data_IF_301673436610
#
_entry.id   IF_301673436610
#
_cell.length_a   1.000
_cell.length_b   1.000
_cell.length_c   1.000
_cell.angle_alpha   90.00
_cell.angle_beta   90.00
_cell.angle_gamma   90.00
#
_symmetry.space_group_name_H-M   'P 1'
#
loop_
_entity.id
_entity.type
_entity.pdbx_description
1 polymer ?
#
# COMPACT_ATOMS: atom_id res chain seq x y z
N UNK A 1 16.46 0.33 -14.21
CA UNK A 1 15.20 1.28 -14.38
C UNK A 1 14.77 1.98 -12.79
N UNK A 2 14.19 2.50 -12.70
CA UNK A 2 13.51 3.16 -11.54
C UNK A 2 12.42 3.03 -10.53
N UNK A 3 12.12 1.40 -9.93
CA UNK A 3 11.04 1.03 -9.41
C UNK A 3 10.49 1.89 -7.88
N UNK A 4 9.22 1.78 -7.87
CA UNK A 4 8.82 2.31 -6.28
C UNK A 4 7.78 1.05 -6.16
N UNK A 5 7.93 0.36 -4.71
CA UNK A 5 7.11 -0.17 -3.83
C UNK A 5 5.97 0.46 -3.45
N UNK A 6 4.97 0.92 -3.70
CA UNK A 6 3.86 1.23 -3.15
C UNK A 6 3.41 0.52 -1.68
N UNK A 7 3.03 1.20 -0.26
CA UNK A 7 1.94 0.20 0.78
C UNK A 7 1.33 1.37 1.39
N UNK A 8 -0.20 0.24 1.43
CA UNK A 8 -1.02 1.22 1.87
C UNK A 8 -1.42 0.47 3.50
N UNK A 9 -1.47 1.14 4.05
CA UNK A 9 -1.76 0.65 5.34
C UNK A 9 -3.03 1.08 6.02
N UNK A 10 -4.04 0.38 6.79
CA UNK A 10 -5.29 0.43 7.71
C UNK A 10 -6.05 1.18 6.43
N UNK A 11 -7.14 1.09 7.07
CA UNK A 11 -8.42 1.76 6.54
C UNK A 11 -8.39 2.67 5.54
N UNK A 12 -7.84 4.12 6.10
CA UNK A 12 -7.63 5.41 5.13
C UNK A 12 -6.74 4.76 3.98
N UNK A 13 -5.48 4.28 4.28
CA UNK A 13 -4.61 4.73 3.26
C UNK A 13 -5.15 3.59 2.45
N UNK A 14 -5.89 2.13 2.58
CA UNK A 14 -6.05 1.09 1.35
C UNK A 14 -7.28 1.88 0.46
N UNK A 15 -8.19 2.86 1.24
CA UNK A 15 -9.20 3.73 0.12
C UNK A 15 -8.25 4.75 -0.45
N UNK A 16 -7.23 5.30 0.17
CA UNK A 16 -6.79 6.05 -0.70
C UNK A 16 -5.89 5.38 -1.82
N UNK A 17 -4.96 4.45 -1.13
CA UNK A 17 -4.22 3.62 -1.98
C UNK A 17 -5.26 3.17 -3.46
N UNK A 18 -6.80 2.29 -3.18
CA UNK A 18 -7.65 2.04 -4.33
C UNK A 18 -7.53 3.24 -4.80
N UNK A 19 -7.97 4.46 -4.98
CA UNK A 19 -8.19 5.26 -5.77
C UNK A 19 -7.12 5.99 -6.03
N UNK A 20 -6.04 5.65 -6.05
CA UNK A 20 -4.90 5.89 -6.33
C UNK A 20 -4.38 5.36 -7.49
N UNK A 21 -4.71 4.00 -7.58
CA UNK A 21 -4.52 2.95 -8.52
C UNK A 21 -5.56 3.02 -9.45
N UNK A 22 -6.11 3.49 -9.17
CA UNK A 22 -7.97 3.38 -10.51
C UNK A 22 -7.53 4.99 -10.97
N UNK A 23 -7.03 5.68 -10.68
CA UNK A 23 -6.63 7.13 -11.40
C UNK A 23 -5.00 6.47 -12.11
N UNK A 24 -4.26 6.22 -11.93
CA UNK A 24 -2.75 5.94 -12.37
C UNK A 24 -3.16 4.69 -13.43
N UNK A 25 -4.20 3.67 -13.21
CA UNK A 25 -4.30 2.81 -14.01
C UNK A 25 -5.08 3.29 -15.43
N UNK A 26 -6.03 4.14 -15.44
CA UNK A 26 -6.84 5.51 -16.36
C UNK A 26 -5.46 6.36 -17.04
N UNK A 27 -4.94 6.97 -16.23
CA UNK A 27 -3.77 7.11 -16.99
C UNK A 27 -2.72 6.60 -17.98
N UNK A 28 -2.46 5.68 -17.67
CA UNK A 28 -1.78 4.38 -18.33
C UNK A 28 -2.53 3.85 -19.36
N UNK A 29 -3.91 3.62 -19.21
CA UNK A 29 -4.84 3.25 -20.06
C UNK A 29 -4.73 1.61 -19.87
N UNK A 30 -4.51 0.77 -18.60
CA UNK A 30 -4.14 0.15 -18.27
C UNK A 30 -5.76 -0.33 -17.70
N UNK A 31 -6.61 -1.16 -17.85
CA UNK A 31 -7.69 -2.09 -17.66
C UNK A 31 -7.93 -2.41 -16.10
N UNK A 32 -9.19 -2.84 -15.91
CA UNK A 32 -9.32 -3.96 -14.42
C UNK A 32 -8.35 -5.52 -14.87
N UNK A 33 -7.86 -5.92 -15.46
CA UNK A 33 -7.82 -7.13 -15.88
C UNK A 33 -5.94 -7.49 -16.56
N UNK A 34 -5.21 -5.76 -16.05
CA UNK A 34 -3.84 -5.24 -16.04
C UNK A 34 -3.58 -5.33 -18.13
N UNK A 35 -4.77 -5.71 -18.55
CA UNK A 35 -4.48 -5.48 -19.98
C UNK A 35 -4.17 -3.65 -20.41
N UNK A 36 -3.16 -3.42 -21.34
CA UNK A 36 -3.08 -1.98 -21.93
C UNK A 36 -4.38 -1.99 -23.09
N UNK A 37 -4.68 -1.20 -23.00
CA UNK A 37 -5.79 -0.54 -24.08
C UNK A 37 -5.96 1.07 -24.22
N UNK A 38 -4.36 1.31 -23.84
CA UNK A 38 -4.01 3.07 -24.41
C UNK A 38 -3.76 3.15 -25.75
N UNK A 39 -3.53 4.89 -26.22
CA UNK A 39 -3.64 5.21 -27.91
C UNK A 39 -2.26 5.56 -27.95
N UNK A 40 -1.06 5.81 -26.68
CA UNK A 40 -0.17 6.90 -26.68
C UNK A 40 0.91 6.21 -26.00
N UNK A 41 2.28 5.83 -26.74
CA UNK A 41 3.72 5.10 -26.27
C UNK A 41 3.99 5.29 -24.96
N UNK A 42 3.81 7.19 -24.94
CA UNK A 42 4.05 7.57 -23.49
C UNK A 42 3.83 6.86 -22.33
N UNK A 43 2.47 6.56 -22.05
CA UNK A 43 1.59 5.78 -21.19
C UNK A 43 2.08 4.54 -20.86
N UNK A 44 3.22 3.70 -21.83
CA UNK A 44 4.15 2.49 -21.71
C UNK A 44 6.05 3.35 -20.84
N UNK A 45 6.37 3.61 -21.68
CA UNK A 45 7.54 4.50 -21.43
C UNK A 45 8.35 4.25 -20.21
N UNK A 46 7.20 4.69 -19.10
CA UNK A 46 7.77 4.54 -17.69
C UNK A 46 6.96 3.40 -16.79
N UNK A 47 6.24 2.96 -17.53
CA UNK A 47 5.14 1.93 -17.06
C UNK A 47 5.49 1.37 -15.55
N UNK A 48 6.59 0.57 -15.97
CA UNK A 48 7.61 -0.38 -14.97
C UNK A 48 7.47 0.81 -13.25
N UNK A 49 7.49 2.03 -13.59
CA UNK A 49 7.67 2.47 -12.11
C UNK A 49 6.99 1.74 -11.01
N UNK A 50 5.72 1.58 -11.48
CA UNK A 50 4.78 1.48 -10.42
C UNK A 50 4.16 -0.14 -10.92
N UNK A 51 4.28 -0.60 -12.08
CA UNK A 51 3.77 -1.82 -12.80
C UNK A 51 4.98 -2.91 -12.93
N UNK A 52 4.16 -4.30 -12.26
CA UNK A 52 5.54 -5.21 -12.73
C UNK A 52 4.66 -5.69 -14.21
N UNK A 53 5.03 -5.62 -14.97
CA UNK A 53 4.75 -6.78 -16.48
C UNK A 53 5.19 -7.92 -16.00
N UNK A 54 3.82 -8.91 -16.03
CA UNK A 54 3.60 -10.41 -15.76
C UNK A 54 3.46 -10.80 -17.27
N UNK A 55 3.57 -12.03 -17.09
CA UNK A 55 3.58 -13.20 -18.46
C UNK A 55 2.09 -12.83 -19.51
N UNK A 56 2.25 -12.85 -20.74
CA UNK A 56 0.34 -12.46 -21.27
C UNK A 56 0.55 -10.76 -21.40
N UNK A 57 1.70 -9.46 -21.02
CA UNK A 57 1.28 -8.50 -21.64
C UNK A 57 0.61 -7.74 -20.13
N UNK A 58 0.23 -8.43 -19.44
CA UNK A 58 -0.60 -8.37 -18.02
C UNK A 58 0.32 -7.02 -16.73
N UNK A 59 -0.17 -5.97 -16.88
CA UNK A 59 0.01 -5.04 -15.73
C UNK A 59 0.09 -5.28 -14.35
N UNK A 60 1.00 -5.38 -13.60
CA UNK A 60 0.55 -5.75 -12.38
C UNK A 60 1.23 -4.73 -11.12
N UNK A 61 0.13 -4.19 -9.89
CA UNK A 61 0.56 -2.90 -9.34
C UNK A 61 1.84 -3.76 -8.53
N UNK A 62 2.59 -2.71 -8.37
CA UNK A 62 4.07 -3.02 -7.12
C UNK A 62 3.44 -2.42 -6.18
N UNK A 63 2.33 -2.94 -5.31
CA UNK A 63 1.52 -2.30 -3.81
C UNK A 63 1.79 -3.67 -3.05
N UNK A 64 1.74 -3.20 -1.80
CA UNK A 64 1.44 -4.10 -0.56
C UNK A 64 0.22 -3.71 -0.03
N UNK A 65 -0.60 -4.62 -0.02
CA UNK A 65 -2.32 -4.19 1.02
C UNK A 65 -2.21 -4.54 2.72
N UNK A 66 -2.14 -3.65 3.71
CA UNK A 66 -1.89 -4.46 4.78
C UNK A 66 -3.32 -3.64 5.60
N UNK A 67 -3.65 -4.48 6.43
CA UNK A 67 -4.81 -4.12 7.31
C UNK A 67 -5.07 -4.89 9.06
N UNK A 68 -4.69 -4.53 10.01
CA UNK A 68 -4.94 -5.53 11.31
C UNK A 68 -6.50 -5.91 10.83
N UNK A 69 -7.58 -5.33 10.26
CA UNK A 69 -8.73 -5.66 9.84
C UNK A 69 -8.91 -6.26 8.70
N UNK A 70 -9.80 -7.55 8.26
CA UNK A 70 -10.13 -8.25 7.04
C UNK A 70 -10.86 -7.52 6.15
N UNK A 71 -11.83 -7.09 6.83
CA UNK A 71 -13.13 -5.83 6.70
C UNK A 71 -12.84 -5.15 5.42
N UNK A 72 -11.68 -4.25 5.12
CA UNK A 72 -10.96 -3.38 4.50
C UNK A 72 -10.38 -4.06 2.97
N UNK A 73 -9.82 -5.34 3.30
CA UNK A 73 -9.22 -6.06 1.84
C UNK A 73 -10.95 -6.63 1.30
N UNK A 74 -11.86 -7.01 1.61
CA UNK A 74 -12.92 -7.64 0.77
C UNK A 74 -13.56 -6.10 0.12
N UNK A 75 -13.30 -5.24 0.37
CA UNK A 75 -13.65 -3.76 0.16
C UNK A 75 -12.88 -3.54 -0.87
N UNK A 76 -11.79 -3.89 -0.96
CA UNK A 76 -10.56 -3.26 -1.72
C UNK A 76 -11.07 -4.56 -3.14
N UNK A 77 -11.19 -5.18 -2.70
CA UNK A 77 -11.12 -6.53 -3.97
C UNK A 77 -12.60 -6.72 -4.60
N UNK A 78 -13.54 -6.12 -4.05
CA UNK A 78 -15.14 -5.61 -4.91
C UNK A 78 -14.78 -4.38 -5.38
N UNK A 79 -13.75 -4.00 -5.43
CA UNK A 79 -13.66 -2.49 -5.55
C UNK A 79 -13.34 -2.69 -7.68
N UNK A 80 -13.48 -1.87 -8.24
CA UNK A 80 -13.16 -1.79 -9.84
C UNK A 80 -12.26 -2.52 -10.15
N UNK A 81 -11.32 -1.87 -9.93
CA UNK A 81 -9.29 -2.26 -9.92
C UNK A 81 -9.13 -3.36 -8.85
N UNK A 82 -10.18 -4.28 -7.83
CA UNK A 82 -9.99 -5.35 -7.63
C UNK A 82 -8.96 -6.55 -7.12
N UNK A 83 -9.20 -6.89 -8.66
CA UNK A 83 -8.20 -7.87 -9.30
C UNK A 83 -7.22 -7.73 -9.70
N UNK A 84 -6.79 -6.52 -9.84
CA UNK A 84 -5.70 -5.79 -10.39
C UNK A 84 -4.47 -6.61 -9.83
N UNK A 85 -4.73 -6.05 -8.44
CA UNK A 85 -3.52 -6.53 -7.07
C UNK A 85 -3.36 -8.51 -7.00
N UNK A 86 -1.88 -8.29 -6.79
CA UNK A 86 -2.11 -9.70 -6.57
C UNK A 86 -2.17 -10.22 -5.35
N UNK A 87 -2.76 -11.20 -5.38
CA UNK A 87 -3.36 -11.75 -4.10
C UNK A 87 -2.53 -12.47 -2.94
N UNK A 88 -1.47 -12.31 -3.09
CA UNK A 88 -0.27 -12.59 -2.02
C UNK A 88 0.14 -11.40 -1.66
N UNK A 89 -0.06 -10.56 -1.75
CA UNK A 89 0.25 -8.82 -1.49
C UNK A 89 -0.29 -8.40 -0.61
N UNK A 90 -1.63 -8.91 -0.22
CA UNK A 90 -3.22 -8.68 0.58
C UNK A 90 -2.37 -9.72 1.84
N UNK A 91 -1.54 -8.35 3.31
CA UNK A 91 -1.08 -9.09 4.69
C UNK A 91 -2.21 -8.21 5.06
N UNK A 92 -3.26 -9.32 6.06
CA UNK A 92 -4.26 -9.01 7.07
C UNK A 92 -4.17 -9.95 8.13
N UNK A 93 -4.54 -9.37 9.94
CA UNK A 93 -4.69 -9.36 10.96
C UNK A 93 -6.27 -9.95 10.75
N UNK A 94 -6.49 -10.58 12.29
CA UNK A 94 -7.61 -11.43 12.21
C UNK A 94 -8.16 -9.98 13.57
N UNK A 95 -7.45 -9.39 14.07
CA UNK A 95 -8.06 -8.16 15.12
C UNK A 95 -7.30 -6.86 15.01
N UNK A 96 -8.51 -5.70 15.00
CA UNK A 96 -8.14 -4.44 14.68
C UNK A 96 -7.32 -3.42 15.98
N UNK A 97 -6.95 -2.63 15.72
CA UNK A 97 -6.00 -1.67 16.75
C UNK A 97 -6.90 -1.08 17.25
N UNK A 98 -8.48 -0.70 17.04
CA UNK A 98 -8.90 0.07 17.44
C UNK A 98 -8.60 0.81 18.19
N UNK A 99 -8.14 1.85 16.74
CA UNK A 99 -8.12 3.34 17.53
C UNK A 99 -7.01 3.79 18.32
N UNK A 100 -6.26 2.51 18.85
CA UNK A 100 -4.97 2.71 19.35
C UNK A 100 -3.81 2.57 18.62
N UNK A 101 -2.83 3.57 18.71
CA UNK A 101 -1.74 3.56 18.61
C UNK A 101 -0.60 2.53 19.38
N UNK A 102 -0.42 1.79 20.16
CA UNK A 102 -0.05 1.31 20.92
C UNK A 102 -0.09 -0.01 20.50
N UNK A 103 -1.40 -0.45 20.20
CA UNK A 103 -2.01 -1.76 19.63
C UNK A 103 -1.27 -2.13 18.36
N UNK A 104 -1.42 -0.80 17.25
CA UNK A 104 -0.69 -1.20 16.27
C UNK A 104 0.53 -0.98 16.18
N UNK A 105 1.67 -0.47 16.96
CA UNK A 105 3.06 -0.40 16.85
C UNK A 105 3.80 -1.49 18.03
N UNK A 106 2.85 -1.83 18.94
CA UNK A 106 3.96 -3.20 19.91
C UNK A 106 3.32 -3.98 19.96
N UNK A 107 1.68 -4.40 19.57
CA UNK A 107 1.09 -5.44 20.07
C UNK A 107 0.18 -6.21 18.92
N UNK A 108 -0.05 -6.12 17.79
CA UNK A 108 -0.93 -7.17 16.91
C UNK A 108 -0.63 -6.37 15.45
N UNK A 109 0.09 -4.91 15.48
CA UNK A 109 1.03 -4.82 14.16
C UNK A 109 2.41 -5.58 14.41
N UNK A 110 2.86 -5.10 15.62
CA UNK A 110 4.57 -6.07 15.58
C UNK A 110 4.32 -7.77 15.33
N UNK A 111 3.10 -8.55 15.62
CA UNK A 111 2.73 -9.52 15.16
C UNK A 111 2.71 -10.09 13.66
N UNK A 112 2.01 -8.99 13.12
CA UNK A 112 2.05 -8.90 11.68
C UNK A 112 2.85 -8.23 10.34
N UNK A 113 3.56 -7.33 11.60
CA UNK A 113 4.62 -7.00 10.60
C UNK A 113 5.73 -7.49 9.70
N UNK A 114 6.14 -8.89 10.46
CA UNK A 114 7.30 -9.97 9.58
C UNK A 114 6.64 -10.21 8.13
N UNK A 115 5.26 -10.63 8.50
CA UNK A 115 4.63 -11.70 7.32
C UNK A 115 4.89 -9.57 6.16
N UNK A 116 4.10 -8.79 6.68
CA UNK A 116 4.54 -7.12 5.35
C UNK A 116 6.04 -7.68 4.98
N UNK A 117 7.12 -7.23 5.58
CA UNK A 117 8.46 -7.03 5.40
C UNK A 117 8.58 -8.42 4.22
N UNK A 118 8.29 -9.46 4.25
CA UNK A 118 8.86 -10.92 3.46
C UNK A 118 7.82 -10.10 2.04
N UNK A 119 6.61 -10.04 2.15
CA UNK A 119 5.80 -9.66 1.00
C UNK A 119 6.61 -8.13 0.13
N UNK A 120 7.29 -7.55 0.83
CA UNK A 120 8.02 -6.17 0.74
C UNK A 120 9.28 -6.23 0.31
N UNK A 121 10.09 -7.39 0.69
CA UNK A 121 11.35 -7.93 0.49
C UNK A 121 11.18 -8.37 -1.32
N UNK A 122 10.17 -9.46 -1.16
CA UNK A 122 9.75 -10.34 -2.52
C UNK A 122 9.59 -8.85 -3.51
N UNK A 123 8.78 -8.21 -3.44
CA UNK A 123 8.21 -7.23 -4.61
C UNK A 123 9.75 -6.36 -4.71
N UNK A 124 10.48 -6.11 -3.43
CA UNK A 124 11.85 -5.35 -3.74
C UNK A 124 12.90 -6.15 -4.71
N UNK A 125 13.17 -7.72 -4.26
CA UNK A 125 13.55 -8.40 -5.41
C UNK A 125 13.22 -8.39 -6.18
N UNK A 126 12.47 -7.99 -6.91
CA UNK A 126 11.75 -8.04 -7.91
C UNK A 126 12.28 -6.87 -8.97
N UNK A 127 12.36 -6.02 -8.29
CA UNK A 127 12.89 -4.71 -8.90
C UNK A 127 14.74 -4.90 -9.59
N UNK A 128 14.45 -4.44 -10.46
CA UNK A 128 16.04 -3.86 -11.21
C UNK A 128 16.81 -3.23 -10.51
N UNK A 129 15.75 -1.74 -9.74
CA UNK A 129 16.53 -1.06 -9.15
C UNK A 129 15.78 0.03 -8.16
N UNK A 130 15.13 -0.97 -6.72
CA UNK A 130 14.60 -0.10 -6.41
C UNK A 130 15.52 1.68 -6.12
N UNK A 131 14.26 2.27 -6.24
CA UNK A 131 14.92 3.94 -5.68
C UNK A 131 13.77 3.55 -3.95
N UNK A 132 12.80 3.28 -3.77
CA UNK A 132 12.30 3.53 -2.39
C UNK A 132 10.56 3.09 -2.10
N UNK A 133 10.28 3.66 -1.76
CA UNK A 133 8.85 2.94 -0.65
C UNK A 133 7.93 4.18 -0.56
N UNK A 134 6.90 3.98 -1.05
CA UNK A 134 5.66 5.10 -0.79
C UNK A 134 4.86 4.36 0.00
N UNK A 135 4.69 4.93 1.06
CA UNK A 135 3.66 4.34 2.45
C UNK A 135 2.19 5.82 2.47
N UNK A 136 1.38 5.22 2.09
CA UNK A 136 0.07 6.10 2.15
C UNK A 136 -0.94 5.12 3.44
N UNK A 137 -1.51 6.16 4.24
CA UNK A 137 -1.68 5.82 5.86
C UNK A 137 -2.38 6.90 6.37
N UNK A 138 -3.24 6.91 7.50
CA UNK A 138 -3.69 8.04 8.25
C UNK A 138 -2.73 8.03 10.16
N UNK A 139 -2.87 9.23 10.12
CA UNK A 139 -2.31 9.35 11.61
C UNK A 139 -3.34 9.31 12.76
N UNK A 140 -4.67 9.49 12.45
CA UNK A 140 -6.11 9.41 13.22
C UNK A 140 -6.40 8.02 13.93
N UNK A 141 -5.94 6.70 12.95
CA UNK A 141 -6.33 5.63 13.30
C UNK A 141 -5.14 4.71 14.40
N UNK A 142 -5.97 3.62 14.18
CA UNK A 142 -4.27 2.71 15.06
C UNK A 142 -3.72 1.94 14.30
N UNK A 143 -4.07 0.95 13.42
CA UNK A 143 -3.18 0.17 11.92
C UNK A 143 -2.65 1.32 11.58
N UNK A 144 -2.93 2.49 10.72
CA UNK A 144 -2.07 3.28 9.72
C UNK A 144 -1.25 4.01 10.40
N UNK A 145 -1.64 3.98 11.71
CA UNK A 145 -0.42 5.35 12.78
C UNK A 145 0.77 4.24 13.02
N UNK A 146 0.17 3.44 13.69
CA UNK A 146 0.74 2.55 14.75
C UNK A 146 1.86 1.75 13.85
N UNK A 147 0.68 0.90 13.09
CA UNK A 147 1.62 -0.25 12.46
C UNK A 147 2.13 0.59 10.90
N UNK A 148 1.91 1.50 10.98
CA UNK A 148 2.93 2.19 9.66
C UNK A 148 3.77 3.03 10.15
N UNK A 149 4.03 3.83 11.36
CA UNK A 149 5.30 4.05 12.12
C UNK A 149 6.67 2.83 12.13
N UNK A 150 5.88 1.69 12.31
CA UNK A 150 6.30 0.57 12.39
C UNK A 150 7.62 -0.24 11.58
N UNK A 151 6.91 -0.31 10.79
CA UNK A 151 7.00 -0.67 8.97
C UNK A 151 7.63 0.31 8.53
N UNK A 152 7.97 2.06 8.72
CA UNK A 152 8.45 3.01 8.37
C UNK A 152 9.88 2.37 8.98
N UNK A 153 10.04 2.28 10.35
CA UNK A 153 11.14 1.73 11.22
C UNK A 153 11.82 0.81 10.31
N UNK A 154 11.08 -0.55 10.44
CA UNK A 154 11.85 -1.87 9.75
C UNK A 154 12.48 -1.57 8.14
N UNK A 155 11.60 -1.21 7.62
CA UNK A 155 11.81 -0.89 6.25
C UNK A 155 13.38 0.31 6.36
N UNK A 156 12.94 1.52 6.87
CA UNK A 156 14.97 2.24 7.28
C UNK A 156 15.55 1.51 8.00
N UNK A 157 15.87 0.55 9.07
CA UNK A 157 16.88 -0.59 8.73
C UNK A 157 17.47 -1.27 7.61
N UNK A 158 16.61 -2.46 6.98
CA UNK A 158 16.70 -2.71 6.21
C UNK A 158 17.29 -1.94 4.98
N UNK A 159 16.47 -1.40 4.28
CA UNK A 159 16.98 -0.95 3.20
C UNK A 159 17.15 0.64 3.33
N UNK A 160 18.61 0.99 4.25
CA UNK A 160 18.94 2.23 4.75
C UNK A 160 19.41 3.59 3.76
N UNK A 161 19.10 3.03 2.60
CA UNK A 161 19.79 3.83 1.03
C UNK A 161 18.57 4.13 0.24
N UNK A 162 17.46 3.57 0.79
CA UNK A 162 16.22 4.18 -0.09
C UNK A 162 15.90 4.94 0.73
N UNK A 163 14.87 5.83 -0.13
CA UNK A 163 14.16 7.28 -0.02
C UNK A 163 12.89 6.39 0.41
N UNK A 164 12.08 6.74 1.68
CA UNK A 164 11.23 6.62 1.93
C UNK A 164 9.93 8.01 1.78
N UNK A 165 9.15 7.81 1.50
CA UNK A 165 7.81 8.83 1.07
C UNK A 165 6.48 8.14 1.70
N UNK A 166 6.28 9.29 2.62
CA UNK A 166 4.70 9.06 3.34
C UNK A 166 3.78 9.97 2.62
N UNK A 167 2.38 9.70 2.52
CA UNK A 167 1.14 10.55 2.36
C UNK A 167 0.89 10.32 3.69
N UNK A 168 0.27 11.03 4.51
CA UNK A 168 0.30 11.05 5.69
C UNK A 168 -1.22 11.88 5.75
N UNK A 169 -2.18 11.32 6.60
CA UNK A 169 -3.58 11.89 6.23
C UNK A 169 -3.82 12.07 7.96
N UNK A 170 -3.89 13.62 8.12
CA UNK A 170 -4.03 14.50 9.33
C UNK A 170 -5.61 14.28 9.55
N UNK A 171 -5.97 13.86 11.13
CA UNK A 171 -7.13 13.63 11.30
C UNK A 171 -7.59 15.45 11.19
N UNK A 172 -9.50 15.29 11.61
CA UNK A 172 -9.73 16.63 11.85
C UNK A 172 -11.45 16.44 12.59
N UNK A 173 -11.50 17.01 12.94
CA UNK A 173 -12.59 16.58 13.96
C UNK A 173 -14.03 17.38 13.18
N UNK A 174 -14.06 17.66 11.98
CA UNK A 174 -15.26 18.14 11.27
C UNK A 174 -15.56 16.64 10.68
N UNK A 175 -14.86 15.49 10.51
CA UNK A 175 -14.85 14.34 9.93
C UNK A 175 -15.21 13.27 10.52
N UNK A 176 -14.27 12.91 11.66
CA UNK A 176 -13.86 12.08 12.94
C UNK A 176 -14.12 12.45 14.52
N UNK A 177 -14.82 11.66 14.67
CA UNK A 177 -15.71 12.09 16.14
C UNK A 177 -14.37 11.28 17.16
N UNK A 178 -13.17 10.12 16.87
CA UNK A 178 -12.72 10.08 17.77
C UNK A 178 -11.85 10.63 18.40
N UNK A 179 -12.04 10.86 19.71
CA UNK A 179 -11.55 11.79 20.74
C UNK A 179 -9.95 11.30 21.02
N UNK A 180 -9.41 10.27 20.48
CA UNK A 180 -8.06 9.73 20.90
C UNK A 180 -6.77 10.07 19.99
N UNK A 181 -7.81 10.55 18.72
CA UNK A 181 -6.69 11.31 17.21
C UNK A 181 -5.28 11.88 17.57
N UNK A 182 -5.87 13.22 18.59
CA UNK A 182 -4.60 13.87 18.64
C UNK A 182 -3.17 13.00 19.37
N UNK A 183 -3.83 12.23 19.99
CA UNK A 183 -2.50 11.38 21.12
C UNK A 183 -1.03 11.07 20.24
#
# INVERSE_FOLDING_TARGET
MREIVHIQAGQCGNQIGAKFWEVISDEHGIDPTGTYHGDSDLQLERINVYYNEAAGGKYVPRAVLVDLEPGTMDSVRSGPFGQLFRPDNFVFGQSGAGNNWAKGHYTEGAELVDSVLDVVRKESESCDCLQGFQLTHSLGGGTGSGMGTLLISKIREEYHDRIMMTFSVVPSPKVSDTVVEPY
#
